data_IF_256444550053
#
_entry.id   IF_256444550053
#
_cell.length_a   1.000
_cell.length_b   1.000
_cell.length_c   1.000
_cell.angle_alpha   90.00
_cell.angle_beta   90.00
_cell.angle_gamma   90.00
#
_symmetry.space_group_name_H-M   'P 1'
#
loop_
_entity.id
_entity.type
_entity.pdbx_description
1 polymer ?
#
# COMPACT_ATOMS: atom_id res chain seq x y z
N UNK A 1 39.24 -29.55 -13.76
CA UNK A 1 38.45 -29.94 -12.94
C UNK A 1 38.46 -28.79 -11.41
N UNK A 2 37.50 -28.39 -11.38
CA UNK A 2 37.38 -27.63 -10.13
C UNK A 2 36.82 -25.78 -11.25
N UNK A 3 36.14 -25.17 -11.16
CA UNK A 3 35.53 -24.30 -9.92
C UNK A 3 33.93 -24.45 -10.10
N UNK A 4 33.98 -24.55 -8.78
CA UNK A 4 32.93 -24.03 -7.71
C UNK A 4 31.45 -23.57 -8.55
N UNK A 5 30.33 -24.42 -8.57
CA UNK A 5 29.09 -23.49 -8.76
C UNK A 5 28.74 -23.07 -7.34
N UNK A 6 29.45 -22.00 -7.43
CA UNK A 6 28.34 -20.93 -5.94
C UNK A 6 26.84 -21.07 -6.18
N UNK A 7 26.61 -22.11 -4.78
CA UNK A 7 25.38 -21.64 -4.31
C UNK A 7 25.39 -20.54 -3.43
N UNK A 8 24.44 -19.31 -4.33
CA UNK A 8 24.15 -17.76 -3.38
C UNK A 8 22.78 -17.84 -3.40
N UNK A 9 22.14 -17.75 -2.63
CA UNK A 9 20.73 -17.14 -2.32
C UNK A 9 20.71 -16.07 -2.31
N UNK A 10 20.33 -15.38 -3.77
CA UNK A 10 20.36 -13.81 -4.21
C UNK A 10 19.43 -13.75 -4.78
N UNK A 11 18.28 -14.12 -4.98
CA UNK A 11 17.23 -14.39 -5.68
C UNK A 11 15.75 -13.73 -4.99
N UNK A 12 15.79 -13.59 -4.04
CA UNK A 12 14.15 -13.17 -3.47
C UNK A 12 14.50 -11.72 -3.53
N UNK A 13 15.44 -11.51 -2.71
CA UNK A 13 15.04 -9.62 -2.28
C UNK A 13 15.11 -8.88 -3.83
N UNK A 14 15.88 -8.87 -4.26
CA UNK A 14 15.95 -8.55 -5.85
C UNK A 14 15.33 -8.32 -6.69
N UNK A 15 14.17 -10.00 -7.04
CA UNK A 15 13.09 -10.08 -7.94
C UNK A 15 12.43 -9.37 -7.08
N UNK A 16 11.76 -9.44 -5.48
CA UNK A 16 10.47 -8.68 -5.22
C UNK A 16 10.64 -7.15 -5.30
N UNK A 17 12.18 -6.48 -5.50
CA UNK A 17 12.00 -5.01 -5.82
C UNK A 17 12.14 -4.52 -7.08
N UNK A 18 12.42 -5.52 -7.77
CA UNK A 18 11.86 -5.49 -9.24
C UNK A 18 10.56 -5.30 -9.97
N UNK A 19 9.65 -6.62 -9.29
CA UNK A 19 8.60 -6.48 -9.39
C UNK A 19 7.48 -5.78 -8.94
N UNK A 20 8.10 -4.94 -7.94
CA UNK A 20 7.31 -3.88 -7.07
C UNK A 20 7.26 -2.44 -7.49
N UNK A 21 7.99 -2.45 -9.04
CA UNK A 21 8.23 -0.97 -9.50
C UNK A 21 7.65 0.20 -9.44
N UNK A 22 6.13 -0.11 -9.65
CA UNK A 22 4.85 1.24 -9.52
C UNK A 22 4.45 1.42 -8.19
N UNK A 23 4.77 0.80 -7.07
CA UNK A 23 4.40 0.93 -5.73
C UNK A 23 5.56 1.52 -5.24
N UNK A 24 6.93 0.92 -5.99
CA UNK A 24 7.92 1.81 -5.36
C UNK A 24 8.42 3.34 -6.28
N UNK A 25 8.03 3.55 -7.35
CA UNK A 25 8.00 4.58 -7.71
C UNK A 25 6.89 5.56 -7.43
N UNK A 26 5.76 5.39 -7.11
CA UNK A 26 4.84 5.77 -6.74
C UNK A 26 4.91 6.55 -5.37
N UNK A 27 5.52 5.63 -4.54
CA UNK A 27 6.72 6.17 -2.95
C UNK A 27 7.73 6.96 -2.74
N UNK A 28 8.72 6.92 -4.06
CA UNK A 28 9.80 7.31 -3.95
C UNK A 28 9.39 9.05 -4.43
N UNK A 29 8.51 8.81 -5.29
CA UNK A 29 8.30 9.91 -6.19
C UNK A 29 6.77 11.11 -5.33
N UNK A 30 6.57 10.89 -4.52
CA UNK A 30 5.46 11.33 -3.69
C UNK A 30 5.73 12.14 -2.63
N UNK A 31 5.33 13.34 -2.64
CA UNK A 31 6.00 14.02 -1.19
C UNK A 31 4.63 13.92 -0.25
N UNK A 32 3.62 13.34 -0.87
CA UNK A 32 1.94 13.51 0.08
C UNK A 32 1.24 12.05 0.17
N UNK A 33 1.11 10.93 0.81
CA UNK A 33 0.33 10.06 1.03
C UNK A 33 -1.02 10.73 1.72
N UNK A 34 -2.46 10.59 1.39
CA UNK A 34 -3.47 10.43 1.74
C UNK A 34 -3.87 9.33 1.68
N UNK A 35 -5.18 8.77 2.76
CA UNK A 35 -5.88 7.21 2.86
C UNK A 35 -7.19 7.69 3.65
N UNK A 36 -8.02 7.49 2.45
CA UNK A 36 -9.07 7.64 3.03
C UNK A 36 -9.92 6.19 3.29
N UNK A 37 -11.11 6.16 3.99
CA UNK A 37 -11.86 4.85 4.21
C UNK A 37 -13.29 4.92 3.17
N UNK A 38 -13.38 4.18 3.18
CA UNK A 38 -15.09 3.99 2.04
C UNK A 38 -15.44 4.29 2.94
N UNK A 39 -16.87 5.29 1.85
CA UNK A 39 -18.32 5.49 2.83
C UNK A 39 -19.09 4.51 3.05
N UNK A 40 -19.61 4.45 4.36
CA UNK A 40 -20.36 3.21 4.75
C UNK A 40 -21.54 3.05 3.81
N UNK A 41 -22.24 3.81 3.05
CA UNK A 41 -23.02 3.27 1.74
C UNK A 41 -22.67 3.28 0.55
N UNK A 42 -21.13 2.85 0.47
CA UNK A 42 -20.84 2.62 -0.72
C UNK A 42 -21.08 1.13 -1.40
N UNK A 43 -20.82 0.38 -2.62
CA UNK A 43 -19.87 -0.40 -2.72
C UNK A 43 -18.50 -0.70 -2.40
N UNK A 44 -18.31 -2.27 -2.56
CA UNK A 44 -17.06 -2.34 -2.36
C UNK A 44 -16.50 -2.76 -3.91
N UNK A 45 -17.28 -2.72 -4.70
CA UNK A 45 -16.50 -2.90 -6.10
C UNK A 45 -16.39 -1.38 -6.78
N UNK A 46 -16.92 -0.49 -6.16
CA UNK A 46 -16.67 1.17 -6.32
C UNK A 46 -15.45 1.85 -5.74
N UNK A 47 -14.44 2.27 -7.11
CA UNK A 47 -13.46 2.84 -6.70
C UNK A 47 -13.31 4.04 -7.03
N UNK A 48 -14.63 5.03 -7.52
CA UNK A 48 -14.92 6.33 -7.77
C UNK A 48 -14.42 7.01 -6.37
N UNK A 49 -13.48 8.61 -6.56
CA UNK A 49 -12.76 8.97 -5.21
C UNK A 49 -13.89 9.65 -4.69
N UNK A 50 -14.98 9.86 -5.17
CA UNK A 50 -16.80 10.44 -4.67
C UNK A 50 -17.08 9.32 -3.27
N UNK A 51 -16.68 8.29 -3.50
CA UNK A 51 -17.05 7.06 -2.72
C UNK A 51 -16.34 6.79 -1.67
N UNK A 52 -14.85 7.80 -1.32
CA UNK A 52 -14.44 7.45 0.21
C UNK A 52 -14.70 9.01 0.88
N UNK A 53 -14.63 8.67 2.36
CA UNK A 53 -14.86 9.47 3.11
C UNK A 53 -14.01 11.06 2.31
N UNK A 54 -14.27 12.03 2.41
CA UNK A 54 -13.66 13.73 2.29
C UNK A 54 -12.15 14.24 3.02
N UNK A 55 -12.69 13.35 4.33
CA UNK A 55 -11.78 13.67 5.48
C UNK A 55 -11.17 12.28 5.63
N UNK A 56 -9.37 12.61 5.23
CA UNK A 56 -8.60 11.99 5.27
C UNK A 56 -8.37 10.70 6.59
N UNK A 57 -8.30 9.32 6.80
CA UNK A 57 -7.73 9.08 8.08
C UNK A 57 -6.46 9.21 8.37
N UNK A 58 -5.60 9.55 7.14
CA UNK A 58 -4.25 9.53 7.35
C UNK A 58 -4.23 10.53 6.23
N UNK A 59 -2.92 11.17 7.02
CA UNK A 59 -2.29 12.39 5.10
C UNK A 59 -0.93 12.74 6.00
N UNK A 60 0.47 12.55 5.07
CA UNK A 60 1.37 12.78 5.63
C UNK A 60 1.87 14.01 4.50
N UNK A 61 2.51 14.39 4.73
CA UNK A 61 3.79 15.72 3.97
C UNK A 61 5.09 15.69 4.27
N UNK A 62 5.15 14.67 5.43
CA UNK A 62 6.61 14.80 6.26
C UNK A 62 7.70 13.03 6.01
N UNK A 63 8.47 13.38 5.46
CA UNK A 63 9.51 12.49 4.76
C UNK A 63 9.23 11.12 5.81
N UNK A 64 9.49 11.30 6.87
CA UNK A 64 9.68 10.10 8.11
C UNK A 64 8.29 9.06 7.77
N UNK A 65 7.03 10.13 7.93
CA UNK A 65 5.80 9.53 7.81
C UNK A 65 5.48 8.91 6.80
N UNK A 66 6.05 8.95 5.58
CA UNK A 66 5.89 8.35 4.25
C UNK A 66 7.26 7.38 4.10
N UNK A 67 8.18 7.59 4.84
CA UNK A 67 8.84 6.24 5.36
C UNK A 67 8.70 4.93 5.97
N UNK A 68 7.99 5.86 7.14
CA UNK A 68 7.03 4.70 8.60
C UNK A 68 5.49 4.46 7.43
N UNK A 69 5.69 4.58 6.37
CA UNK A 69 4.02 3.84 5.24
C UNK A 69 4.96 2.77 4.51
N UNK A 70 6.24 3.32 4.22
CA UNK A 70 6.78 2.16 3.13
C UNK A 70 7.68 1.21 4.23
N UNK A 71 7.90 1.39 5.75
CA UNK A 71 8.01 -0.11 6.38
C UNK A 71 6.85 -1.02 6.74
N UNK A 72 5.69 -0.44 6.10
CA UNK A 72 4.52 -1.17 6.33
C UNK A 72 4.80 -2.55 4.96
N UNK A 73 5.32 -2.11 3.81
CA UNK A 73 5.91 -3.16 2.82
C UNK A 73 7.14 -4.14 3.34
N UNK A 74 8.16 -3.90 4.50
CA UNK A 74 8.98 -4.79 4.61
C UNK A 74 8.32 -6.02 4.79
N UNK A 75 8.60 -6.92 3.70
CA UNK A 75 8.38 -8.59 3.51
C UNK A 75 7.09 -9.04 3.34
N UNK A 76 6.43 -7.36 2.64
CA UNK A 76 4.97 -7.69 1.94
C UNK A 76 5.51 -8.90 0.86
N UNK A 77 4.36 -10.09 0.57
CA UNK A 77 4.14 -10.93 -0.06
C UNK A 77 3.45 -9.90 -1.38
N UNK A 78 4.22 -9.77 -2.60
CA UNK A 78 4.09 -9.26 -3.89
C UNK A 78 3.13 -10.70 -4.62
N UNK A 79 1.81 -10.59 -4.92
CA UNK A 79 0.94 -11.21 -5.65
C UNK A 79 0.67 -10.74 -6.78
N UNK A 80 0.36 -11.43 -7.61
CA UNK A 80 -0.15 -11.78 -9.36
C UNK A 80 -1.21 -11.22 -8.80
N UNK A 81 -2.22 -11.12 -10.11
CA UNK A 81 -3.56 -10.45 -10.29
C UNK A 81 -4.88 -10.91 -8.97
N UNK A 82 -5.40 -10.31 -8.65
CA UNK A 82 -6.52 -10.01 -8.17
C UNK A 82 -7.30 -10.20 -8.59
N UNK A 83 -8.66 -11.13 -8.43
CA UNK A 83 -9.80 -11.32 -8.61
C UNK A 83 -10.28 -10.33 -8.01
N UNK A 84 -11.35 -9.46 -8.04
CA UNK A 84 -12.71 -9.22 -7.00
C UNK A 84 -12.17 -8.80 -5.41
N UNK A 85 -11.19 -7.84 -5.01
CA UNK A 85 -10.74 -7.61 -3.75
C UNK A 85 -12.24 -6.57 -3.58
N UNK A 86 -12.39 -6.69 -2.47
CA UNK A 86 -12.94 -5.83 -1.63
C UNK A 86 -12.64 -4.04 -1.10
N UNK A 87 -12.69 -3.01 -1.74
CA UNK A 87 -11.97 -1.66 -1.66
C UNK A 87 -13.10 -1.04 -0.29
N UNK A 88 -12.14 -1.71 0.84
CA UNK A 88 -12.22 -0.87 2.09
C UNK A 88 -11.64 0.57 2.12
N UNK A 89 -10.78 0.96 1.42
CA UNK A 89 -9.71 1.94 1.71
C UNK A 89 -9.12 2.51 0.64
N UNK A 90 -9.01 4.02 0.21
CA UNK A 90 -8.13 4.32 -0.97
C UNK A 90 -6.58 4.72 -0.60
N UNK A 91 -6.14 4.47 -0.89
CA UNK A 91 -4.69 5.34 -1.04
C UNK A 91 -3.83 6.10 -2.00
N UNK A 92 -3.96 7.27 -1.89
CA UNK A 92 -3.68 8.33 -2.89
C UNK A 92 -2.57 8.74 -2.99
N UNK A 93 -1.41 9.01 -3.90
CA UNK A 93 -0.16 9.01 -3.85
C UNK A 93 0.06 10.43 -4.67
N UNK A 94 0.21 11.69 -4.07
CA UNK A 94 0.72 12.87 -4.50
C UNK A 94 2.23 13.68 -4.58
N UNK A 95 2.58 14.35 -5.45
CA UNK A 95 3.40 15.12 -5.88
C UNK A 95 3.49 16.68 -6.05
N UNK A 96 3.77 17.86 -5.31
CA UNK A 96 3.42 19.23 -5.75
C UNK A 96 1.49 19.65 -5.64
N UNK A 97 1.07 18.96 -4.75
CA UNK A 97 -0.78 18.86 -4.94
C UNK A 97 -1.47 17.82 -5.97
N UNK A 98 -0.70 17.62 -7.01
CA UNK A 98 -1.01 16.78 -7.96
C UNK A 98 -1.04 15.06 -7.31
N UNK A 99 -2.28 14.45 -7.93
CA UNK A 99 -2.26 12.69 -7.37
C UNK A 99 -1.58 12.26 -8.71
N UNK A 100 -0.48 11.96 -8.67
CA UNK A 100 0.11 11.01 -9.18
C UNK A 100 -0.59 9.27 -9.46
N UNK A 101 -1.12 8.79 -8.60
CA UNK A 101 -1.49 7.51 -8.33
C UNK A 101 -1.98 7.34 -7.60
N UNK A 102 -3.21 6.23 -7.79
CA UNK A 102 -3.90 5.63 -6.86
C UNK A 102 -4.13 4.48 -6.48
N UNK A 103 -3.90 3.72 -5.17
CA UNK A 103 -4.00 2.27 -4.66
C UNK A 103 -5.00 2.23 -4.20
N UNK A 104 -5.81 0.62 -3.99
CA UNK A 104 -6.95 0.49 -2.84
C UNK A 104 -6.28 -0.56 -1.33
N UNK A 105 -6.93 -0.65 -0.91
CA UNK A 105 -6.78 -1.65 0.45
C UNK A 105 -8.57 -2.37 0.52
N UNK A 106 -8.06 -3.98 0.82
CA UNK A 106 -8.86 -5.05 0.87
C UNK A 106 -8.20 -5.47 2.41
N UNK A 107 -9.08 -4.99 3.54
CA UNK A 107 -9.02 -5.21 4.91
C UNK A 107 -9.75 -6.75 5.29
N UNK A 108 -10.87 -6.68 4.48
CA UNK A 108 -12.43 -7.63 4.87
C UNK A 108 -11.78 -9.19 4.83
N UNK A 109 -11.33 -9.69 3.72
CA UNK A 109 -11.46 -10.74 3.13
C UNK A 109 -10.41 -11.61 3.79
N UNK A 110 -9.09 -11.02 4.52
CA UNK A 110 -7.78 -11.85 4.65
C UNK A 110 -8.02 -11.49 6.10
N UNK A 111 -8.03 -12.36 7.34
CA UNK A 111 -7.97 -12.47 8.24
C UNK A 111 -6.73 -11.91 8.83
N UNK A 112 -5.89 -12.13 8.43
CA UNK A 112 -4.56 -11.71 9.16
C UNK A 112 -3.41 -10.82 8.08
N UNK A 113 -4.04 -10.72 6.46
CA UNK A 113 -3.32 -9.52 5.90
C UNK A 113 -4.85 -8.83 5.33
N UNK A 114 -3.96 -7.59 5.27
CA UNK A 114 -4.47 -6.46 4.01
C UNK A 114 -3.85 -6.42 2.58
N UNK A 115 -4.43 -6.73 1.58
CA UNK A 115 -4.37 -6.51 0.07
C UNK A 115 -4.69 -5.25 -0.44
N UNK A 116 -2.91 -4.64 -0.33
CA UNK A 116 -2.66 -3.78 -1.13
C UNK A 116 -3.29 -3.72 -2.84
N UNK A 117 -3.62 -2.97 -3.83
CA UNK A 117 -3.41 -3.35 -4.91
C UNK A 117 -3.54 -1.68 -5.75
N UNK A 118 -3.10 -2.30 -7.06
CA UNK A 118 -2.92 -0.92 -8.31
C UNK A 118 -5.15 -1.03 -8.64
N UNK A 119 -5.28 -0.14 -9.11
CA UNK A 119 -6.19 0.25 -9.51
C UNK A 119 -6.88 -0.45 -11.14
N UNK A 120 -5.43 -0.75 -11.66
CA UNK A 120 -5.87 -1.77 -13.16
C UNK A 120 -5.57 -3.12 -12.31
N UNK A 121 -5.52 -3.41 -11.53
CA UNK A 121 -5.69 -4.82 -10.94
C UNK A 121 -4.12 -5.86 -11.15
N UNK A 122 -3.28 -5.59 -11.63
CA UNK A 122 -2.57 -6.19 -12.42
C UNK A 122 -1.62 -6.63 -11.17
N UNK A 123 -1.05 -6.05 -10.31
CA UNK A 123 -0.27 -6.24 -8.81
C UNK A 123 -0.88 -5.92 -7.77
N UNK A 124 -0.99 -6.58 -6.45
CA UNK A 124 -1.00 -6.61 -5.35
C UNK A 124 -0.17 -7.02 -4.41
N UNK A 125 -0.18 -6.37 -2.81
CA UNK A 125 0.89 -6.95 -1.82
C UNK A 125 0.44 -7.26 -0.83
N UNK A 126 0.20 -8.48 0.31
CA UNK A 126 -0.10 -9.16 1.36
C UNK A 126 1.16 -8.36 2.10
N UNK A 127 0.03 -7.46 2.95
CA UNK A 127 1.03 -7.12 4.66
C UNK A 127 0.45 -7.52 6.00
N UNK A 128 0.62 -7.42 6.67
CA UNK A 128 0.59 -8.01 7.69
C UNK A 128 -0.71 -6.96 8.45
N UNK A 129 -1.77 -7.52 8.79
CA UNK A 129 -2.85 -6.54 9.31
C UNK A 129 -2.79 -5.89 10.66
N UNK A 130 -1.71 -6.17 11.64
CA UNK A 130 -1.67 -5.98 13.00
C UNK A 130 -0.73 -4.25 12.36
N UNK A 131 0.79 -4.68 11.72
CA UNK A 131 1.37 -3.49 11.17
C UNK A 131 0.66 -2.73 10.71
N UNK A 132 -0.56 -2.75 9.72
CA UNK A 132 -1.62 -1.95 9.33
C UNK A 132 -2.38 -0.74 10.29
N UNK A 133 -2.69 -1.94 11.53
CA UNK A 133 -3.97 -1.26 12.43
C UNK A 133 -2.88 -0.39 13.03
N UNK A 134 -1.77 -0.88 13.77
CA UNK A 134 -0.71 0.04 14.40
C UNK A 134 -0.62 0.93 13.76
N UNK A 135 0.03 1.07 12.51
CA UNK A 135 0.54 2.50 11.58
C UNK A 135 -0.83 3.34 11.45
N UNK A 136 -2.49 3.01 11.28
CA UNK A 136 -3.66 3.73 11.74
C UNK A 136 -3.70 4.30 12.87
N UNK A 137 -2.67 3.58 13.89
CA UNK A 137 -3.39 3.87 15.43
C UNK A 137 -2.12 5.26 15.62
N UNK A 138 -0.79 4.74 15.17
CA UNK A 138 -0.12 5.84 15.58
C UNK A 138 -0.38 7.08 14.80
N UNK A 139 -0.92 7.13 13.81
CA UNK A 139 -1.46 8.20 13.07
C UNK A 139 -2.32 9.13 13.71
N UNK A 140 -3.36 8.14 14.00
CA UNK A 140 -4.75 9.03 14.71
C UNK A 140 -4.09 9.86 15.96
N UNK A 141 -2.98 8.97 16.90
CA UNK A 141 -2.65 9.91 17.82
C UNK A 141 -2.04 11.12 17.75
N UNK A 142 -0.90 11.39 16.87
CA UNK A 142 -0.26 12.33 16.24
C UNK A 142 -1.28 13.46 15.66
N UNK A 143 -2.54 13.04 15.51
CA UNK A 143 -3.62 14.46 15.23
C UNK A 143 -4.06 14.91 16.23
N UNK A 144 -4.35 14.50 17.59
CA UNK A 144 -4.32 14.68 18.79
C UNK A 144 -4.17 15.58 19.87
N UNK A 145 -2.77 15.42 19.30
CA UNK A 145 -1.78 16.49 20.24
C UNK A 145 -0.98 17.61 19.30
#
# INVERSE_FOLDING_TARGET
MFLQSCNGKLESSTLEIINNYSFNSAISNSDKIIIRQKKANQTEANRDEACFENKSIFETEKTERIESFKKLFENSKYTDYCCCPETNYSIDFYKKSEKIVSFFADTSQNKNKVRVFESNFQYSYLIDKNKWNLFLNQIKVKRQN
#
